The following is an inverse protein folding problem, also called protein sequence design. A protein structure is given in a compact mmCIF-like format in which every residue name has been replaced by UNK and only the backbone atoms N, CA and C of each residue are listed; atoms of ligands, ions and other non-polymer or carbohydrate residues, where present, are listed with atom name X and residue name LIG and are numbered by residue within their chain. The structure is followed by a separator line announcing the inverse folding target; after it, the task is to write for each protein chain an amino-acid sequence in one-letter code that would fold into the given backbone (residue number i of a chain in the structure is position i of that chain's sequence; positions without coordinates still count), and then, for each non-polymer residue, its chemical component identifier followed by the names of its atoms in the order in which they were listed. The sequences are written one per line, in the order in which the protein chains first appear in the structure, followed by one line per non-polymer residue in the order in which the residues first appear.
data_IF_534731797057
#
_entry.id   IF_534731797057
#
_cell.length_a   1.000
_cell.length_b   1.000
_cell.length_c   1.000
_cell.angle_alpha   90.00
_cell.angle_beta   90.00
_cell.angle_gamma   90.00
#
_symmetry.space_group_name_H-M   'P 1'
#
loop_
_entity.id
_entity.type
_entity.pdbx_description
1 polymer ?
#
# COMPACT_ATOMS: atom_id res chain seq x y z
N UNK A 1 -25.28 -2.30 -0.03
CA UNK A 1 -25.12 -1.15 1.08
C UNK A 1 -24.04 -0.27 0.14
N UNK A 2 -24.06 1.17 0.48
CA UNK A 2 -23.93 2.00 -0.42
C UNK A 2 -22.14 2.54 -1.08
N UNK A 3 -22.23 2.00 -2.25
CA UNK A 3 -20.72 2.75 -3.05
C UNK A 3 -20.74 4.18 -3.08
N UNK A 4 -19.72 4.89 -3.31
CA UNK A 4 -19.97 6.26 -4.11
C UNK A 4 -18.70 6.55 -4.73
N UNK A 5 -18.34 6.43 -6.09
CA UNK A 5 -17.27 6.70 -6.81
C UNK A 5 -17.52 7.67 -7.94
N UNK A 6 -16.41 8.31 -8.78
CA UNK A 6 -16.98 9.51 -9.40
C UNK A 6 -15.77 9.89 -10.52
N UNK A 7 -16.58 9.82 -11.64
CA UNK A 7 -15.92 9.73 -13.32
C UNK A 7 -15.86 8.36 -13.86
N UNK A 8 -15.38 7.72 -14.51
CA UNK A 8 -15.87 7.12 -15.26
C UNK A 8 -14.89 5.51 -15.06
N UNK A 9 -15.34 4.65 -14.34
CA UNK A 9 -14.53 3.55 -13.24
C UNK A 9 -15.04 2.15 -14.06
N UNK A 10 -14.25 1.14 -14.79
CA UNK A 10 -14.21 0.42 -15.27
C UNK A 10 -14.22 -0.82 -14.01
N UNK A 11 -14.49 -1.69 -13.77
CA UNK A 11 -14.56 -2.75 -12.38
C UNK A 11 -14.79 -4.34 -13.30
N UNK A 12 -13.89 -5.36 -13.16
CA UNK A 12 -14.20 -6.63 -13.93
C UNK A 12 -13.77 -7.65 -12.85
N UNK A 13 -14.71 -8.31 -12.58
CA UNK A 13 -14.91 -9.47 -11.65
C UNK A 13 -15.47 -9.38 -10.70
N UNK A 14 -15.49 -10.49 -9.54
CA UNK A 14 -15.81 -10.09 -8.29
C UNK A 14 -15.33 -9.35 -7.09
N UNK A 15 -15.18 -7.41 -7.98
CA UNK A 15 -14.69 -7.20 -7.00
C UNK A 15 -15.85 -6.59 -5.93
N UNK A 16 -15.83 -6.34 -4.64
CA UNK A 16 -16.27 -6.02 -3.25
C UNK A 16 -15.56 -4.32 -2.79
N UNK A 17 -16.35 -3.35 -3.48
CA UNK A 17 -15.82 -2.26 -2.32
C UNK A 17 -16.40 -1.71 -1.80
N UNK A 18 -16.22 -1.39 -0.36
CA UNK A 18 -17.43 -1.54 0.63
C UNK A 18 -16.74 0.04 1.52
N UNK A 19 -17.38 0.81 2.15
CA UNK A 19 -16.88 1.64 2.63
C UNK A 19 -16.34 3.74 2.11
N UNK A 20 -16.33 4.66 3.01
CA UNK A 20 -16.19 5.50 2.46
C UNK A 20 -14.65 6.18 2.24
N UNK A 21 -14.49 5.78 1.18
CA UNK A 21 -12.65 5.87 0.71
C UNK A 21 -12.62 7.52 0.41
N UNK A 22 -12.55 8.21 0.45
CA UNK A 22 -12.42 9.79 -0.08
C UNK A 22 -11.01 10.05 -0.48
N UNK A 23 -10.90 9.65 -1.96
CA UNK A 23 -9.54 9.66 -2.38
C UNK A 23 -9.44 11.48 -3.15
N UNK A 24 -9.12 12.31 -2.56
CA UNK A 24 -9.51 13.45 -3.28
C UNK A 24 -7.96 14.32 -3.80
N UNK A 25 -7.07 13.51 -3.95
CA UNK A 25 -5.69 13.92 -4.10
C UNK A 25 -4.71 13.01 -4.80
N UNK A 26 -4.39 13.41 -5.86
CA UNK A 26 -3.48 12.30 -6.62
C UNK A 26 -2.49 11.54 -5.93
N UNK A 27 -1.58 12.61 -5.04
CA UNK A 27 -0.81 12.06 -4.10
C UNK A 27 -0.97 11.31 -3.04
N UNK A 28 -2.33 10.31 -2.79
CA UNK A 28 -3.13 9.62 -1.52
C UNK A 28 -2.41 8.10 -1.66
N UNK A 29 -2.08 7.52 -3.24
CA UNK A 29 -1.87 6.18 -3.75
C UNK A 29 -0.46 6.23 -3.63
N UNK A 30 0.55 5.26 -3.35
CA UNK A 30 1.70 4.38 -3.83
C UNK A 30 1.14 3.35 -4.76
N UNK A 31 1.42 3.16 -5.82
CA UNK A 31 1.65 1.55 -6.08
C UNK A 31 2.68 1.46 -7.47
N UNK A 32 3.64 0.22 -6.71
CA UNK A 32 5.07 -0.12 -7.30
C UNK A 32 4.66 -1.63 -6.77
N UNK A 33 5.12 -1.95 -8.36
CA UNK A 33 5.01 -3.57 -8.98
C UNK A 33 6.55 -4.46 -8.96
N UNK A 34 6.78 -5.42 -9.20
CA UNK A 34 8.18 -6.22 -9.44
C UNK A 34 9.02 -5.88 -8.45
N UNK A 35 8.18 -6.33 -7.40
CA UNK A 35 8.94 -5.56 -5.71
C UNK A 35 8.80 -7.45 -4.87
N UNK A 36 9.97 -7.25 -4.44
CA UNK A 36 10.84 -8.86 -3.32
C UNK A 36 10.18 -9.94 -4.26
N UNK A 37 10.59 -10.93 -3.19
CA UNK A 37 10.72 -12.69 -4.06
C UNK A 37 9.75 -12.64 -5.10
N UNK A 38 8.36 -12.41 -5.00
CA UNK A 38 7.50 -12.73 -5.87
C UNK A 38 6.99 -11.53 -6.86
N UNK A 39 7.70 -10.94 -7.39
CA UNK A 39 7.12 -9.51 -8.15
C UNK A 39 5.87 -9.30 -7.79
N UNK A 40 5.94 -9.08 -6.56
CA UNK A 40 4.83 -8.19 -5.70
C UNK A 40 4.12 -7.18 -6.14
N UNK A 41 2.97 -6.48 -5.68
CA UNK A 41 2.73 -5.05 -5.59
C UNK A 41 2.62 -4.66 -4.17
N UNK A 42 3.20 -3.53 -3.83
CA UNK A 42 3.11 -2.58 -2.62
C UNK A 42 2.06 -1.72 -2.73
N UNK A 43 0.95 -1.55 -2.62
CA UNK A 43 0.08 -0.56 -2.44
C UNK A 43 -0.23 0.12 -0.51
N UNK A 44 -0.15 1.36 -0.95
CA UNK A 44 -0.14 2.64 0.32
C UNK A 44 -0.63 3.50 -0.22
N UNK A 45 -1.87 3.69 0.82
CA UNK A 45 -2.75 5.00 1.10
C UNK A 45 -2.89 5.11 2.29
N UNK A 46 -3.65 6.79 2.51
CA UNK A 46 -4.11 7.40 3.53
C UNK A 46 -4.96 6.42 4.11
N UNK A 47 -5.12 5.95 5.72
CA UNK A 47 -5.71 5.51 6.66
C UNK A 47 -7.41 7.05 7.12
N UNK A 48 -7.80 6.26 7.27
CA UNK A 48 -9.36 7.58 7.90
C UNK A 48 -8.80 8.18 8.99
N UNK A 49 -7.89 7.33 9.85
CA UNK A 49 -7.18 7.94 11.10
C UNK A 49 -6.16 8.98 10.87
N UNK A 50 -5.52 9.34 9.48
CA UNK A 50 -4.61 10.12 8.94
C UNK A 50 -3.35 9.22 8.78
N UNK A 51 -3.06 8.06 9.07
CA UNK A 51 -2.10 7.30 9.21
C UNK A 51 -2.25 6.70 7.48
N UNK A 52 -1.08 5.81 7.56
CA UNK A 52 -0.84 5.07 6.26
C UNK A 52 -1.33 3.49 6.88
N UNK A 53 -2.03 2.81 5.05
CA UNK A 53 -1.96 1.77 5.06
C UNK A 53 -1.73 0.75 4.41
N UNK A 54 -0.67 -0.22 4.26
CA UNK A 54 -0.18 -0.78 3.43
C UNK A 54 -0.65 -2.05 2.70
N UNK A 55 -0.70 -2.57 1.84
CA UNK A 55 -0.96 -3.71 1.60
C UNK A 55 0.38 -4.42 0.36
N UNK A 56 0.94 -5.98 0.80
CA UNK A 56 1.88 -6.76 0.16
C UNK A 56 1.33 -7.90 0.12
N UNK A 57 1.13 -8.53 -1.00
CA UNK A 57 0.92 -10.02 -1.02
C UNK A 57 -0.17 -10.40 0.64
N UNK A 58 0.02 -11.05 1.23
CA UNK A 58 -0.88 -11.32 2.51
C UNK A 58 -0.85 -10.69 3.15
N UNK A 59 0.66 -9.61 3.58
CA UNK A 59 0.27 -8.21 4.07
C UNK A 59 -0.13 -7.40 4.11
N UNK A 60 -1.09 -6.78 5.35
CA UNK A 60 -1.90 -5.90 5.35
C UNK A 60 -1.71 -5.22 6.73
N UNK A 61 -1.50 -3.87 6.84
CA UNK A 61 -1.13 -3.03 8.26
C UNK A 61 -0.50 -1.90 7.58
N UNK A 62 0.07 -1.44 9.05
CA UNK A 62 0.24 0.18 8.99
C UNK A 62 1.92 0.10 8.64
N UNK A 63 2.46 0.97 8.71
CA UNK A 63 4.04 1.44 8.25
C UNK A 63 4.83 1.04 9.25
N UNK A 64 4.49 1.17 10.48
CA UNK A 64 5.17 0.49 11.34
C UNK A 64 5.19 -1.05 11.29
N UNK A 65 4.22 -1.90 11.03
CA UNK A 65 4.20 -2.76 11.36
C UNK A 65 4.85 -3.61 9.44
N UNK A 66 4.49 -2.57 8.90
CA UNK A 66 5.43 -3.13 7.50
C UNK A 66 6.88 -2.90 7.60
N UNK A 67 7.53 -2.06 8.34
CA UNK A 67 8.73 -2.02 8.66
C UNK A 67 9.36 -3.26 9.84
N UNK A 68 8.69 -3.97 10.17
CA UNK A 68 8.74 -4.86 11.49
C UNK A 68 8.71 -6.42 10.45
N UNK A 69 7.80 -6.22 10.06
CA UNK A 69 7.43 -7.54 8.98
C UNK A 69 9.07 -7.42 7.50
N UNK A 70 8.94 -6.31 7.05
CA UNK A 70 10.28 -6.53 6.64
C UNK A 70 11.58 -7.13 7.29
N UNK A 71 11.66 -6.74 8.19
CA UNK A 71 12.79 -6.64 8.83
C UNK A 71 12.96 -8.09 9.44
N UNK A 72 11.84 -8.76 10.23
CA UNK A 72 11.81 -10.37 10.29
C UNK A 72 11.79 -11.08 9.48
N UNK A 73 11.30 -10.97 7.83
CA UNK A 73 11.15 -11.80 6.92
C UNK A 73 12.17 -11.35 6.16
N UNK A 74 12.64 -10.80 5.60
CA UNK A 74 13.87 -10.69 4.75
C UNK A 74 15.32 -9.79 5.27
N UNK A 75 15.12 -9.12 6.59
CA UNK A 75 16.09 -8.55 6.97
C UNK A 75 17.34 -7.96 6.13
N UNK A 76 18.48 -7.97 5.86
CA UNK A 76 19.24 -7.50 5.01
C UNK A 76 19.43 -8.29 3.59
N UNK A 77 18.76 -9.46 3.34
CA UNK A 77 18.91 -9.30 2.05
C UNK A 77 18.36 -8.32 0.85
N UNK A 78 18.22 -8.78 -0.30
CA UNK A 78 18.39 -7.95 -1.12
C UNK A 78 17.21 -7.56 -1.37
N UNK A 79 16.02 -8.38 -1.23
CA UNK A 79 14.43 -7.85 -1.01
C UNK A 79 14.44 -6.81 0.14
N UNK A 80 14.92 -7.45 1.38
CA UNK A 80 15.08 -6.32 2.61
C UNK A 80 15.95 -4.98 2.26
N UNK A 81 16.50 -4.83 1.48
CA UNK A 81 17.54 -3.79 1.63
C UNK A 81 16.17 -2.64 0.26
N UNK A 82 15.64 -3.41 -0.85
CA UNK A 82 14.64 -2.55 -1.68
C UNK A 82 13.37 -2.42 -1.01
N UNK A 83 12.94 -3.05 -0.26
CA UNK A 83 12.28 -2.63 1.02
C UNK A 83 12.30 -1.52 1.72
N UNK A 84 13.26 -1.14 2.39
CA UNK A 84 13.86 -0.30 3.18
C UNK A 84 13.76 0.69 2.50
N UNK A 85 14.53 0.81 0.95
CA UNK A 85 14.39 1.85 0.28
C UNK A 85 13.06 2.38 -0.38
N UNK A 86 12.00 1.88 -0.38
CA UNK A 86 10.45 2.04 -0.50
C UNK A 86 10.24 2.93 0.52
N UNK A 87 10.41 2.15 2.09
CA UNK A 87 9.80 2.49 2.83
C UNK A 87 9.88 4.04 3.46
N UNK A 88 11.53 4.32 3.00
CA UNK A 88 12.18 5.43 2.75
C UNK A 88 11.51 6.57 2.16
N UNK A 89 11.16 6.24 1.08
CA UNK A 89 10.62 7.14 -0.40
C UNK A 89 9.07 7.47 0.39
N UNK A 90 8.41 6.07 0.77
CA UNK A 90 6.91 6.47 1.18
C UNK A 90 7.41 7.70 2.72
N UNK A 91 8.22 7.15 3.70
CA UNK A 91 8.45 8.53 4.37
C UNK A 91 8.30 10.01 4.15
N UNK A 92 9.18 10.05 3.04
CA UNK A 92 9.41 11.34 2.32
C UNK A 92 8.43 11.28 1.35
N UNK A 93 7.44 10.94 0.61
CA UNK A 93 6.00 11.12 0.25
C UNK A 93 5.19 11.78 1.11
N UNK A 94 5.36 11.59 2.96
CA UNK A 94 4.32 11.62 3.55
C UNK A 94 4.50 12.04 4.45
N UNK A 95 5.54 12.56 4.64
CA UNK A 95 6.30 13.63 5.72
C UNK A 95 5.27 15.26 5.75
#
# INVERSE_FOLDING_TARGET
GYAWVYGDARVYGDAWVSGNARVSKRIEIIWISNIGSENGTLTVTRSKDGGLFLTRGCFSGDLSKFENAVEQTHGDSQYGKEYKALIEYIKLRFA
#
